data_IF_396225251001
#
_entry.id   IF_396225251001
#
_cell.length_a   1.000
_cell.length_b   1.000
_cell.length_c   1.000
_cell.angle_alpha   90.00
_cell.angle_beta   90.00
_cell.angle_gamma   90.00
#
_symmetry.space_group_name_H-M   'P 1'
#
loop_
_entity.id
_entity.type
_entity.pdbx_description
1 polymer ?
#
# COMPACT_ATOMS: atom_id res chain seq x y z
N UNK A 1 -1.32 9.25 -22.65
CA UNK A 1 -2.32 8.32 -22.27
C UNK A 1 -3.48 8.09 -23.27
N UNK A 2 -4.08 6.93 -23.35
CA UNK A 2 -4.93 6.99 -24.31
C UNK A 2 -6.60 7.29 -23.63
N UNK A 3 -6.68 7.82 -22.36
CA UNK A 3 -8.05 7.97 -21.76
C UNK A 3 -8.92 6.72 -21.14
N UNK A 4 -8.01 5.84 -21.09
CA UNK A 4 -8.68 4.30 -20.71
C UNK A 4 -8.96 4.45 -19.15
N UNK A 5 -8.26 5.41 -18.38
CA UNK A 5 -8.91 5.47 -16.66
C UNK A 5 -9.87 6.13 -16.67
N UNK A 6 -10.09 7.38 -17.38
CA UNK A 6 -10.87 7.74 -17.29
C UNK A 6 -12.81 6.85 -17.45
N UNK A 7 -12.19 6.12 -18.86
CA UNK A 7 -13.22 5.17 -19.47
C UNK A 7 -13.89 4.37 -18.75
N UNK A 8 -13.20 3.87 -17.11
CA UNK A 8 -13.74 2.84 -16.36
C UNK A 8 -14.13 3.93 -15.05
N UNK A 9 -13.69 4.49 -14.77
CA UNK A 9 -13.62 5.53 -13.81
C UNK A 9 -15.00 6.48 -13.61
N UNK A 10 -15.20 6.92 -14.64
CA UNK A 10 -16.46 7.83 -14.57
C UNK A 10 -17.58 6.91 -14.33
N UNK A 11 -17.87 5.90 -15.03
CA UNK A 11 -19.16 5.20 -14.93
C UNK A 11 -19.09 4.25 -13.30
N UNK A 12 -17.75 3.73 -13.11
CA UNK A 12 -17.96 3.34 -11.37
C UNK A 12 -17.84 4.46 -10.47
N UNK A 13 -18.05 5.84 -10.95
CA UNK A 13 -18.48 6.97 -9.95
C UNK A 13 -19.84 6.85 -10.34
N UNK A 14 -20.23 7.01 -11.45
CA UNK A 14 -22.24 7.69 -11.67
C UNK A 14 -22.35 6.55 -11.09
N UNK A 15 -22.20 5.37 -11.33
CA UNK A 15 -23.09 4.57 -10.55
C UNK A 15 -23.60 4.65 -8.97
N UNK A 16 -22.63 5.24 -8.47
CA UNK A 16 -22.65 5.25 -6.94
C UNK A 16 -22.09 4.35 -6.19
N UNK A 17 -21.58 3.40 -6.77
CA UNK A 17 -21.35 1.56 -5.76
C UNK A 17 -19.57 2.07 -5.86
N UNK A 18 -19.62 1.10 -4.54
CA UNK A 18 -18.08 1.03 -4.11
C UNK A 18 -17.42 0.23 -5.14
N UNK A 19 -16.02 1.05 -5.95
CA UNK A 19 -15.43 0.49 -7.06
C UNK A 19 -14.09 -0.14 -6.34
N UNK A 20 -13.52 -0.99 -6.68
CA UNK A 20 -12.07 -1.33 -6.37
C UNK A 20 -11.20 -1.63 -7.73
N UNK A 21 -10.36 -0.83 -7.63
CA UNK A 21 -9.26 -0.68 -8.77
C UNK A 21 -8.15 -1.25 -8.98
N UNK A 22 -7.83 -2.43 -9.19
CA UNK A 22 -6.65 -3.18 -8.81
C UNK A 22 -6.17 -2.89 -10.42
N UNK A 23 -4.65 -2.36 -10.08
CA UNK A 23 -3.59 -2.01 -11.45
C UNK A 23 -2.14 -2.79 -10.91
N UNK A 24 -1.06 -3.08 -12.20
CA UNK A 24 -0.33 -4.04 -12.54
C UNK A 24 1.06 -2.88 -11.58
N UNK A 25 1.26 -1.98 -11.44
CA UNK A 25 2.38 -1.09 -11.43
C UNK A 25 2.14 0.17 -10.34
N UNK A 26 2.89 0.46 -9.06
CA UNK A 26 2.65 1.45 -8.45
C UNK A 26 2.64 3.00 -9.31
N UNK A 27 3.01 2.62 -10.10
CA UNK A 27 3.69 4.04 -10.72
C UNK A 27 1.82 4.15 -11.82
N UNK A 28 1.08 3.44 -12.24
CA UNK A 28 -0.25 3.16 -12.28
C UNK A 28 -1.01 3.52 -11.22
N UNK A 29 -1.35 3.42 -9.88
CA UNK A 29 -1.74 3.20 -8.70
C UNK A 29 -1.88 4.98 -8.70
N UNK A 30 -0.46 5.25 -8.47
CA UNK A 30 -0.32 6.53 -8.44
C UNK A 30 -0.69 7.90 -9.32
N UNK A 31 -0.46 7.44 -10.94
CA UNK A 31 -1.18 8.19 -12.13
C UNK A 31 -3.20 8.21 -11.87
N UNK A 32 -3.75 6.83 -10.94
CA UNK A 32 -5.01 7.46 -10.57
C UNK A 32 -4.98 8.23 -9.64
N UNK A 33 -4.52 8.23 -8.48
CA UNK A 33 -4.66 8.61 -7.21
C UNK A 33 -4.24 9.92 -6.97
N UNK A 34 -3.28 10.52 -8.02
CA UNK A 34 -2.55 11.57 -7.58
C UNK A 34 -2.82 12.66 -8.86
N UNK A 35 -3.38 12.12 -10.70
CA UNK A 35 -3.37 12.79 -11.13
C UNK A 35 -5.06 12.82 -11.76
N UNK A 36 -5.47 11.74 -12.04
CA UNK A 36 -7.02 11.06 -12.85
C UNK A 36 -8.06 11.24 -12.17
N UNK A 37 -7.92 10.92 -11.04
CA UNK A 37 -8.94 10.88 -9.66
C UNK A 37 -9.15 12.64 -9.06
N UNK A 38 -8.19 13.18 -9.34
CA UNK A 38 -8.30 14.79 -9.06
C UNK A 38 -8.70 15.27 -9.92
N UNK A 39 -8.56 15.38 -11.67
CA UNK A 39 -8.74 15.97 -12.75
C UNK A 39 -10.40 15.47 -12.71
N UNK A 40 -11.14 14.10 -12.20
CA UNK A 40 -12.07 13.97 -12.76
C UNK A 40 -13.43 14.11 -11.32
N UNK A 41 -13.04 14.21 -10.47
CA UNK A 41 -13.74 13.96 -9.25
C UNK A 41 -14.32 15.49 -9.30
N UNK A 42 -13.80 16.46 -8.65
CA UNK A 42 -14.54 17.60 -8.49
C UNK A 42 -15.48 18.01 -9.80
N UNK A 43 -15.49 17.45 -11.11
CA UNK A 43 -16.95 17.92 -12.03
C UNK A 43 -17.71 16.65 -11.66
N UNK A 44 -17.82 15.22 -10.93
CA UNK A 44 -18.61 14.46 -11.36
C UNK A 44 -19.39 14.71 -9.65
N UNK A 45 -18.81 15.60 -8.46
CA UNK A 45 -19.09 15.48 -7.35
C UNK A 45 -20.56 17.14 -7.66
N UNK A 46 -20.10 17.96 -8.66
CA UNK A 46 -20.74 18.95 -8.69
C UNK A 46 -22.42 18.26 -9.86
N UNK A 47 -21.72 17.60 -10.53
CA UNK A 47 -23.21 16.89 -11.48
C UNK A 47 -23.88 16.06 -10.41
N UNK A 48 -23.49 15.52 -9.56
CA UNK A 48 -24.01 14.20 -8.66
C UNK A 48 -24.27 15.11 -7.41
N UNK A 49 -24.27 15.88 -7.08
CA UNK A 49 -24.63 16.68 -6.04
C UNK A 49 -23.95 16.17 -4.88
N UNK A 50 -23.23 15.06 -4.47
CA UNK A 50 -22.50 14.34 -3.75
C UNK A 50 -21.06 14.67 -3.08
N UNK A 51 -20.38 13.88 -2.50
CA UNK A 51 -18.58 14.04 -2.20
C UNK A 51 -18.94 12.71 -2.86
N UNK A 52 -17.31 12.84 -3.49
CA UNK A 52 -16.99 11.15 -3.90
C UNK A 52 -15.75 11.30 -2.95
N UNK A 53 -15.36 9.97 -2.58
CA UNK A 53 -13.85 9.83 -1.47
C UNK A 53 -13.11 9.05 -2.37
N UNK A 54 -11.79 9.18 -2.35
CA UNK A 54 -10.79 7.57 -2.81
C UNK A 54 -9.66 7.58 -1.97
N UNK A 55 -8.97 6.25 -1.58
CA UNK A 55 -7.94 6.02 -1.32
C UNK A 55 -7.09 5.16 -1.73
N UNK A 56 -5.77 4.98 -1.96
CA UNK A 56 -4.86 3.96 -1.81
C UNK A 56 -4.87 2.82 -1.08
N UNK A 57 -4.75 2.16 -1.64
CA UNK A 57 -4.09 0.47 -0.15
C UNK A 57 -3.60 -0.19 -0.73
N UNK A 58 -2.07 -0.70 -0.14
CA UNK A 58 -1.41 -1.68 -0.16
C UNK A 58 -1.27 -2.32 0.55
N UNK A 59 -0.48 -3.66 0.38
CA UNK A 59 0.08 -4.75 1.41
C UNK A 59 0.56 -3.98 2.74
N UNK A 60 0.51 -4.58 4.20
CA UNK A 60 1.40 -3.83 5.02
C UNK A 60 2.59 -3.53 4.80
N UNK A 61 3.50 -4.51 4.12
CA UNK A 61 5.20 -4.27 3.70
C UNK A 61 5.26 -2.90 2.85
N UNK A 62 4.11 -2.12 2.78
CA UNK A 62 4.62 -0.98 1.49
C UNK A 62 4.58 0.50 3.08
N UNK A 63 4.31 -0.25 4.57
CA UNK A 63 4.31 1.13 5.16
C UNK A 63 5.16 0.59 6.09
N UNK A 64 5.45 1.81 6.88
CA UNK A 64 7.09 1.66 8.09
C UNK A 64 6.00 0.68 9.14
N UNK A 65 6.44 0.32 10.04
CA UNK A 65 6.05 -0.49 11.38
C UNK A 65 6.54 0.42 12.46
N UNK A 66 5.97 1.01 13.30
CA UNK A 66 6.44 1.87 13.76
C UNK A 66 6.51 0.38 15.92
N UNK A 67 6.20 -0.56 15.38
CA UNK A 67 6.76 -1.80 16.61
C UNK A 67 8.32 -1.59 16.13
N UNK A 68 8.17 -1.80 14.66
CA UNK A 68 9.95 -2.69 14.49
C UNK A 68 10.74 -1.65 15.18
N UNK A 69 10.25 -0.33 14.48
CA UNK A 69 11.12 1.01 14.69
C UNK A 69 11.47 1.28 16.19
N UNK A 70 10.60 1.02 17.36
CA UNK A 70 10.87 1.10 18.32
C UNK A 70 11.56 -0.05 19.25
N UNK A 71 11.67 -1.39 18.67
CA UNK A 71 12.19 -2.20 19.24
C UNK A 71 13.55 -2.04 19.14
N UNK A 72 14.62 -3.05 20.52
CA UNK A 72 15.69 -2.15 20.17
C UNK A 72 16.56 -2.95 19.62
N UNK A 73 16.34 -3.88 19.17
CA UNK A 73 17.09 -5.18 18.37
C UNK A 73 17.80 -4.81 17.48
N UNK A 74 18.71 -3.87 17.41
CA UNK A 74 20.18 -3.83 16.81
C UNK A 74 20.93 -5.19 16.69
N UNK A 75 21.20 -6.31 15.80
CA UNK A 75 21.78 -6.93 15.98
C UNK A 75 23.42 -6.44 16.02
N UNK A 76 24.40 -6.03 17.29
CA UNK A 76 25.80 -5.60 17.04
C UNK A 76 26.46 -6.14 16.29
N UNK A 77 26.65 -7.33 15.70
CA UNK A 77 27.77 -8.29 15.28
C UNK A 77 27.30 -8.26 13.46
N UNK A 78 27.50 -7.06 12.70
CA UNK A 78 27.55 -6.93 11.47
C UNK A 78 28.99 -5.98 10.99
N UNK A 79 29.76 -6.86 11.25
CA UNK A 79 31.57 -6.32 10.44
C UNK A 79 30.90 -5.98 9.03
N UNK A 80 30.75 -4.48 9.10
CA UNK A 80 31.85 -3.88 7.98
C UNK A 80 31.36 -2.51 8.22
N UNK A 81 32.77 -1.66 8.66
CA UNK A 81 32.16 -0.03 9.42
C UNK A 81 31.82 0.42 8.58
N UNK A 82 31.89 0.77 7.11
CA UNK A 82 31.73 1.68 6.30
C UNK A 82 30.17 1.57 5.41
N UNK A 83 30.31 0.44 5.41
CA UNK A 83 28.22 0.56 5.23
C UNK A 83 27.22 0.10 6.00
N UNK A 84 27.62 -0.11 7.77
CA UNK A 84 27.45 0.36 8.73
C UNK A 84 26.88 2.20 8.43
N UNK A 85 28.07 3.20 8.52
CA UNK A 85 27.36 4.38 8.30
C UNK A 85 26.37 4.72 7.78
N UNK A 86 26.16 3.96 6.06
CA UNK A 86 25.09 4.67 5.26
C UNK A 86 23.74 4.04 6.00
N UNK A 87 23.82 2.61 6.53
CA UNK A 87 22.59 2.26 6.89
C UNK A 87 22.27 2.45 8.25
N UNK A 88 22.97 3.23 8.82
CA UNK A 88 22.20 4.00 10.34
C UNK A 88 21.59 5.30 9.75
N UNK A 89 22.51 5.83 8.88
CA UNK A 89 22.29 7.44 7.98
C UNK A 89 20.65 7.17 7.37
N UNK A 90 20.81 6.41 6.82
CA UNK A 90 19.59 6.13 6.50
C UNK A 90 18.08 5.71 7.33
N UNK A 91 18.07 4.53 8.28
CA UNK A 91 17.69 4.50 9.24
C UNK A 91 17.03 5.70 10.32
N UNK A 92 18.29 6.80 10.53
CA UNK A 92 17.69 7.47 11.28
C UNK A 92 16.95 8.66 10.10
N UNK A 93 17.14 8.51 8.70
CA UNK A 93 16.15 9.68 8.47
C UNK A 93 15.19 8.77 7.63
N UNK A 94 14.96 7.21 7.76
CA UNK A 94 13.63 7.03 7.99
C UNK A 94 12.86 7.03 9.04
N UNK A 95 13.14 7.15 9.95
CA UNK A 95 13.06 7.07 11.57
C UNK A 95 11.83 8.32 11.79
N UNK A 96 12.92 9.88 11.50
CA UNK A 96 12.90 10.99 11.88
C UNK A 96 11.68 11.18 10.79
N UNK A 97 11.84 10.75 8.82
CA UNK A 97 10.63 11.39 8.54
C UNK A 97 9.36 10.63 8.99
N UNK A 98 9.44 9.24 9.69
CA UNK A 98 8.01 9.02 10.09
C UNK A 98 7.72 9.02 11.39
N UNK A 99 7.77 10.16 11.98
CA UNK A 99 7.96 10.75 13.63
C UNK A 99 7.16 12.24 12.57
N UNK A 100 7.01 12.56 11.44
CA UNK A 100 6.99 13.84 11.13
C UNK A 100 5.13 14.24 10.89
N UNK A 101 4.87 14.79 11.47
CA UNK A 101 3.24 14.92 11.48
C UNK A 101 2.21 15.05 10.37
N UNK A 102 1.47 14.02 10.13
CA UNK A 102 0.94 14.14 8.91
C UNK A 102 1.28 13.07 7.20
N UNK A 103 2.51 12.73 7.63
CA UNK A 103 3.21 11.63 6.41
C UNK A 103 2.40 10.48 6.78
N UNK A 104 2.14 9.73 5.55
CA UNK A 104 1.68 8.40 4.91
C UNK A 104 1.97 7.29 5.72
N UNK A 105 3.42 7.52 6.21
CA UNK A 105 4.26 6.14 6.38
C UNK A 105 3.54 5.03 5.09
N UNK A 106 3.51 5.63 3.99
CA UNK A 106 4.13 4.99 2.30
C UNK A 106 5.41 4.88 1.95
N UNK A 107 5.80 3.84 2.04
CA UNK A 107 6.78 4.15 0.65
C UNK A 107 7.32 4.28 -0.18
N UNK A 108 6.15 4.77 -0.64
CA UNK A 108 6.35 5.71 -1.99
C UNK A 108 6.54 7.43 -1.83
N UNK A 109 6.22 7.54 -0.05
CA UNK A 109 6.33 9.03 0.00
C UNK A 109 7.65 8.88 0.73
N UNK A 110 7.94 8.07 1.56
CA UNK A 110 9.42 7.84 2.07
C UNK A 110 10.49 8.02 1.30
N UNK A 111 11.58 8.97 2.38
CA UNK A 111 12.88 9.21 1.27
C UNK A 111 13.55 7.77 0.93
N UNK A 112 14.38 7.80 0.02
CA UNK A 112 14.65 6.93 -0.82
C UNK A 112 16.07 6.27 0.36
N UNK A 113 15.97 4.97 0.81
CA UNK A 113 17.00 4.30 1.87
C UNK A 113 16.78 3.16 0.87
N UNK A 114 17.90 2.58 1.67
CA UNK A 114 18.69 1.43 1.30
C UNK A 114 17.20 0.19 1.82
N UNK A 115 17.22 -1.01 0.39
CA UNK A 115 15.76 -1.92 0.95
C UNK A 115 15.97 -2.49 2.06
N UNK A 116 17.20 -3.11 2.78
CA UNK A 116 17.76 -3.71 3.54
C UNK A 116 17.16 -2.72 5.08
N UNK A 117 17.31 -1.66 5.57
CA UNK A 117 16.79 -0.91 5.76
C UNK A 117 15.01 -0.96 5.79
N UNK A 118 14.59 -0.34 4.66
CA UNK A 118 13.00 -0.62 4.48
C UNK A 118 12.88 -1.63 5.28
N UNK A 119 13.02 -2.69 4.53
CA UNK A 119 12.62 -4.17 5.43
C UNK A 119 12.55 -4.52 7.10
N UNK A 120 13.82 -3.81 7.69
CA UNK A 120 13.96 -3.99 8.70
C UNK A 120 13.00 -3.27 9.47
N UNK A 121 12.22 -1.68 9.02
CA UNK A 121 11.15 -1.09 9.64
C UNK A 121 10.60 -1.37 8.68
N UNK A 122 9.49 -2.11 7.94
CA UNK A 122 8.31 -2.93 8.21
C UNK A 122 7.95 -4.02 8.45
N UNK A 123 6.71 -4.48 7.69
CA UNK A 123 6.47 -5.76 8.63
C UNK A 123 5.46 -6.52 7.23
N UNK A 124 5.36 -7.59 7.70
CA UNK A 124 4.94 -8.79 6.32
C UNK A 124 3.41 -9.10 7.03
N UNK A 125 2.56 -9.50 5.79
CA UNK A 125 1.25 -9.53 6.57
C UNK A 125 1.25 -10.88 7.45
N UNK A 126 2.10 -11.76 7.55
CA UNK A 126 2.39 -13.18 8.32
C UNK A 126 2.60 -12.77 9.49
N UNK A 127 4.07 -11.15 9.71
CA UNK A 127 4.24 -11.22 10.73
C UNK A 127 3.56 -9.89 11.93
N UNK A 128 2.50 -9.25 10.83
CA UNK A 128 1.60 -8.35 11.82
C UNK A 128 0.80 -8.81 12.16
N UNK A 129 0.79 -8.40 13.95
CA UNK A 129 -0.40 -8.83 15.02
C UNK A 129 -1.48 -8.48 14.90
N UNK A 130 -1.62 -6.93 14.08
CA UNK A 130 -2.76 -6.41 13.66
C UNK A 130 -2.79 -5.69 14.81
N UNK A 131 -3.48 -4.50 13.98
CA UNK A 131 -4.18 -3.48 14.95
C UNK A 131 -4.54 -3.12 16.37
N UNK A 132 -5.30 -4.10 16.40
CA UNK A 132 -6.12 -4.64 17.54
C UNK A 132 -5.12 -5.36 19.06
N UNK A 133 -4.06 -5.75 18.49
CA UNK A 133 -3.07 -6.35 19.53
C UNK A 133 -1.51 -5.40 19.70
N UNK A 134 -1.51 -4.62 18.71
CA UNK A 134 -0.42 -3.57 18.29
C UNK A 134 0.10 -2.85 19.74
N UNK A 135 0.75 -2.47 20.55
CA UNK A 135 1.14 -1.57 20.65
C UNK A 135 0.43 0.11 19.78
N UNK A 136 1.20 -0.05 19.40
CA UNK A 136 0.79 1.17 18.31
C UNK A 136 -0.19 1.18 17.62
N UNK A 137 -1.18 0.57 17.29
CA UNK A 137 -2.26 0.17 16.76
C UNK A 137 -3.17 1.75 16.12
N UNK A 138 -3.02 1.88 17.51
CA UNK A 138 -4.04 3.49 17.19
C UNK A 138 -3.20 4.41 16.57
N UNK A 139 -1.78 4.28 16.04
CA UNK A 139 -0.71 4.86 15.30
C UNK A 139 -0.36 4.10 14.19
N UNK A 140 -1.28 3.31 13.66
CA UNK A 140 -0.36 2.31 12.60
C UNK A 140 -0.65 2.81 10.83
N UNK A 141 0.09 3.37 10.78
CA UNK A 141 0.08 3.97 9.28
C UNK A 141 -0.78 3.21 8.11
N UNK A 142 -0.41 1.43 8.28
CA UNK A 142 -1.18 0.40 7.35
C UNK A 142 -2.78 0.23 7.79
N UNK A 143 -2.79 0.81 9.00
CA UNK A 143 -4.32 -0.02 9.80
C UNK A 143 -4.93 1.39 9.17
N UNK A 144 -4.77 2.85 9.49
CA UNK A 144 -5.33 4.03 8.55
C UNK A 144 -5.65 4.13 7.65
N UNK A 145 -4.84 3.77 6.49
CA UNK A 145 -4.77 2.77 5.54
C UNK A 145 -5.54 2.35 5.29
N UNK A 146 -5.81 1.13 5.63
CA UNK A 146 -6.63 0.37 6.04
C UNK A 146 -8.16 1.33 6.14
N UNK A 147 -8.47 1.77 7.22
CA UNK A 147 -9.89 2.40 7.87
C UNK A 147 -10.07 3.45 6.64
N UNK A 148 -9.05 4.38 5.95
CA UNK A 148 -9.33 5.00 5.05
C UNK A 148 -9.95 4.57 4.14
N UNK A 149 -9.56 2.95 3.21
CA UNK A 149 -9.85 2.33 2.02
C UNK A 149 -11.84 2.22 2.30
N UNK A 150 -11.86 1.75 3.65
CA UNK A 150 -12.94 1.13 4.15
C UNK A 150 -14.16 1.78 4.02
N UNK A 151 -14.10 3.07 3.98
CA UNK A 151 -15.09 4.43 3.96
C UNK A 151 -14.68 5.15 2.46
N UNK A 152 -13.94 4.53 1.91
CA UNK A 152 -13.84 5.21 0.36
C UNK A 152 -15.02 5.01 -0.64
N UNK A 153 -15.82 5.62 -1.68
CA UNK A 153 -15.93 5.26 -2.81
C UNK A 153 -15.33 4.68 -3.94
N UNK A 154 -14.06 4.78 -3.68
CA UNK A 154 -13.12 4.10 -4.77
C UNK A 154 -11.64 3.80 -4.09
N UNK A 155 -11.48 2.96 -4.27
CA UNK A 155 -10.46 2.06 -3.72
C UNK A 155 -9.64 1.89 -4.93
N UNK A 156 -8.02 2.37 -4.68
CA UNK A 156 -6.98 1.61 -5.86
C UNK A 156 -6.01 0.38 -5.12
N UNK A 157 -5.72 -0.38 -5.69
CA UNK A 157 -4.89 -1.34 -5.03
C UNK A 157 -3.99 -1.97 -6.39
N UNK A 158 -3.04 -3.28 -5.82
CA UNK A 158 -2.82 -3.52 -7.24
C UNK A 158 -3.12 -5.32 -7.14
N UNK A 159 -2.77 -5.66 -8.01
CA UNK A 159 -3.03 -7.14 -8.21
C UNK A 159 -2.71 -8.07 -7.69
N UNK A 160 -1.51 -8.04 -7.17
CA UNK A 160 -1.00 -8.41 -5.49
C UNK A 160 -1.66 -8.34 -4.40
N UNK A 161 -2.28 -7.77 -4.12
CA UNK A 161 -3.10 -8.06 -3.31
C UNK A 161 -4.35 -8.42 -3.07
N UNK A 162 -5.14 -8.28 -4.57
CA UNK A 162 -6.19 -8.86 -4.98
C UNK A 162 -6.15 -10.32 -5.02
N UNK A 163 -4.80 -10.97 -5.83
CA UNK A 163 -4.74 -12.21 -5.80
C UNK A 163 -4.75 -12.85 -4.22
N UNK A 164 -4.10 -12.28 -3.35
CA UNK A 164 -3.26 -13.05 -2.14
C UNK A 164 -5.12 -13.17 -1.72
N UNK A 165 -5.93 -12.27 -1.75
CA UNK A 165 -7.02 -12.08 -1.48
C UNK A 165 -8.09 -13.05 -1.57
N UNK A 166 -7.97 -13.12 -2.82
CA UNK A 166 -9.17 -14.61 -3.48
C UNK A 166 -7.94 -16.04 -3.33
N UNK A 167 -6.62 -16.02 -3.03
CA UNK A 167 -6.13 -17.47 -2.85
C UNK A 167 -6.37 -17.75 -1.14
N UNK A 168 -6.22 -17.13 -0.43
CA UNK A 168 -6.31 -16.78 0.69
C UNK A 168 -7.66 -17.28 1.53
N UNK A 169 -8.56 -17.18 0.61
CA UNK A 169 -10.48 -16.62 1.00
C UNK A 169 -10.32 -15.11 2.53
N UNK A 170 -9.79 -15.01 2.77
CA UNK A 170 -9.86 -14.11 3.45
C UNK A 170 -9.75 -12.70 3.52
N UNK A 171 -10.90 -11.63 3.68
CA UNK A 171 -11.19 -10.44 3.50
C UNK A 171 -10.65 -9.82 3.62
N UNK A 172 -8.98 -9.41 2.89
CA UNK A 172 -7.82 -8.01 3.26
C UNK A 172 -8.21 -6.68 2.45
N UNK A 173 -8.95 -6.64 1.26
CA UNK A 173 -9.50 -5.53 0.97
C UNK A 173 -11.38 -5.11 1.01
N UNK A 174 -11.15 -4.14 1.23
CA UNK A 174 -12.77 -3.59 1.46
C UNK A 174 -13.96 -3.91 0.69
N UNK A 175 -14.91 -3.73 1.39
CA UNK A 175 -16.04 -4.55 0.82
C UNK A 175 -16.48 -3.52 -0.59
N UNK A 176 -16.91 -4.04 -1.68
CA UNK A 176 -16.97 -3.40 -3.07
C UNK A 176 -17.95 -4.29 -3.74
N UNK A 177 -18.40 -3.33 -4.67
CA UNK A 177 -19.69 -3.65 -5.81
C UNK A 177 -18.85 -4.14 -7.09
N UNK A 178 -18.11 -3.52 -7.13
CA UNK A 178 -16.95 -3.66 -8.49
C UNK A 178 -15.64 -3.52 -8.24
N UNK A 179 -15.09 -4.90 -9.38
CA UNK A 179 -13.72 -4.75 -9.43
C UNK A 179 -13.39 -3.94 -10.81
N UNK A 180 -12.91 -3.70 -10.84
CA UNK A 180 -12.23 -3.21 -12.39
C UNK A 180 -10.34 -3.83 -12.44
N UNK A 181 -9.96 -4.45 -13.02
CA UNK A 181 -8.50 -4.73 -13.51
C UNK A 181 -7.86 -3.75 -14.32
N UNK A 182 -7.36 -2.93 -14.14
CA UNK A 182 -6.25 -1.99 -15.13
C UNK A 182 -5.07 -3.17 -15.61
N UNK A 183 -4.45 -3.10 -16.88
CA UNK A 183 -3.47 -3.67 -17.86
C UNK A 183 -4.14 -5.07 -17.25
N UNK A 184 -4.78 -6.07 -17.33
CA UNK A 184 -5.74 -7.36 -16.46
C UNK A 184 -5.07 -8.30 -16.87
N UNK A 185 -4.36 -8.18 -18.17
CA UNK A 185 -3.19 -9.00 -19.40
C UNK A 185 -1.94 -9.61 -17.84
N UNK A 186 -1.60 -8.78 -17.58
CA UNK A 186 -0.06 -8.74 -15.83
C UNK A 186 -0.84 -9.68 -14.83
N UNK A 187 -1.98 -9.75 -14.95
CA UNK A 187 -2.97 -10.21 -13.52
C UNK A 187 -2.75 -11.83 -13.10
N UNK A 188 -2.50 -12.28 -14.41
CA UNK A 188 -1.92 -13.99 -14.18
C UNK A 188 -0.64 -14.17 -13.17
N UNK A 189 0.32 -13.33 -14.13
CA UNK A 189 1.48 -13.31 -13.94
C UNK A 189 1.99 -13.33 -12.54
N UNK A 190 1.23 -11.70 -11.87
CA UNK A 190 1.00 -11.26 -10.34
C UNK A 190 0.50 -12.12 -9.45
N UNK A 191 -0.55 -12.77 -10.21
CA UNK A 191 -1.08 -13.83 -8.81
C UNK A 191 -0.17 -15.25 -8.79
N UNK A 192 0.42 -15.70 -9.99
CA UNK A 192 1.19 -16.24 -9.54
C UNK A 192 2.62 -16.37 -8.74
N UNK A 193 3.05 -15.29 -9.03
CA UNK A 193 4.68 -15.11 -8.12
C UNK A 193 3.76 -14.53 -6.57
N UNK A 194 2.41 -14.01 -6.42
CA UNK A 194 2.00 -13.75 -5.08
C UNK A 194 1.50 -15.06 -4.64
N UNK A 195 0.87 -16.27 -4.88
CA UNK A 195 1.34 -17.44 -4.30
C UNK A 195 2.28 -18.49 -4.41
N UNK A 196 3.51 -18.01 -5.14
CA UNK A 196 4.80 -18.62 -5.44
C UNK A 196 5.29 -18.68 -3.85
N UNK A 197 5.80 -19.97 -2.96
CA UNK A 197 6.57 -20.00 -2.45
C UNK A 197 7.96 -19.92 -2.62
N UNK A 198 9.12 -19.19 -2.57
CA UNK A 198 10.42 -19.56 -3.11
C UNK A 198 11.20 -20.15 -1.27
N UNK A 199 11.61 -21.32 -1.75
CA UNK A 199 12.97 -21.81 -0.96
C UNK A 199 13.83 -21.12 -1.77
N UNK A 200 14.61 -20.40 -0.27
CA UNK A 200 15.59 -19.83 -0.45
C UNK A 200 16.44 -20.41 0.75
N UNK A 201 17.95 -20.49 0.78
CA UNK A 201 18.90 -21.15 1.68
C UNK A 201 19.07 -20.45 3.02
N UNK A 202 18.11 -19.26 3.16
CA UNK A 202 17.57 -18.39 4.18
C UNK A 202 16.75 -19.01 4.77
N UNK A 203 15.76 -19.61 4.41
CA UNK A 203 14.88 -20.60 5.05
C UNK A 203 14.58 -21.63 5.35
N UNK A 204 15.62 -22.30 5.62
CA UNK A 204 16.32 -23.80 5.81
C UNK A 204 17.03 -23.94 7.34
#
# INVERSE_FOLDING_TARGET
>A
GTGKSLAYLIPGIVHGRKVLVATATIALQRQLVDRDLPAVVPALEKELGREISYAIYKGVGNYVCLQKMNSEDVDPDTELVMEVSSLEKDAKRLIAWAKTPGVSGDRDDAPEVDRRVWLANSTSGRECVGADVCAFGSQCFAANAKAKAQTADIVVTNHTLLAIEIVDSHPILPERDCVILDEAHEFMDRATQAVTDELTSNRV
#
